data_IF_948313348894
#
_entry.id   IF_948313348894
#
_cell.length_a   1.000
_cell.length_b   1.000
_cell.length_c   1.000
_cell.angle_alpha   90.00
_cell.angle_beta   90.00
_cell.angle_gamma   90.00
#
_symmetry.space_group_name_H-M   'P 1'
#
loop_
_entity.id
_entity.type
_entity.pdbx_description
1 polymer ?
#
# COMPACT_ATOMS: atom_id res chain seq x y z
N UNK A 1 15.61 -17.60 -13.20
CA UNK A 1 14.84 -16.33 -12.97
C UNK A 1 14.60 -16.12 -11.89
N UNK A 2 14.58 -14.17 -11.52
CA UNK A 2 14.26 -13.65 -10.58
C UNK A 2 13.73 -12.33 -10.41
N UNK A 3 12.22 -12.08 -9.45
CA UNK A 3 11.92 -10.92 -9.89
C UNK A 3 11.82 -10.50 -8.75
N UNK A 4 12.61 -8.78 -8.31
CA UNK A 4 13.03 -8.28 -6.91
C UNK A 4 11.58 -7.02 -7.03
N UNK A 5 10.38 -7.36 -6.09
CA UNK A 5 9.84 -6.38 -5.49
C UNK A 5 10.14 -5.36 -4.61
N UNK A 6 9.62 -4.32 -4.71
CA UNK A 6 9.34 -2.57 -3.53
C UNK A 6 7.99 -2.42 -3.55
N UNK A 7 7.72 -3.02 -2.62
CA UNK A 7 6.56 -2.75 -1.80
C UNK A 7 6.24 -0.78 -1.49
N UNK A 8 5.40 -0.53 -1.59
CA UNK A 8 4.70 0.78 -1.62
C UNK A 8 3.98 0.21 0.01
N UNK A 9 2.61 1.35 0.14
CA UNK A 9 2.21 0.78 1.72
C UNK A 9 0.79 0.03 1.35
N UNK A 10 1.32 -1.51 1.61
CA UNK A 10 0.08 -2.11 1.76
C UNK A 10 -0.98 -2.72 2.55
N UNK A 11 -2.09 -2.07 2.25
CA UNK A 11 -3.09 -2.54 3.70
C UNK A 11 -3.95 -3.30 2.99
N UNK A 12 -4.72 -3.95 4.33
CA UNK A 12 -6.06 -4.85 3.83
C UNK A 12 -5.67 -6.13 5.22
N UNK A 13 -6.93 -7.12 4.97
CA UNK A 13 -6.93 -8.19 6.06
C UNK A 13 -5.19 -9.01 6.34
N UNK A 14 -5.22 -9.79 7.29
CA UNK A 14 -3.58 -10.05 8.06
C UNK A 14 -2.59 -9.19 7.63
N UNK A 15 -2.66 -7.69 7.70
CA UNK A 15 -2.22 -6.67 7.83
C UNK A 15 -1.21 -6.69 9.36
N UNK A 16 -0.35 -5.72 9.04
CA UNK A 16 0.32 -6.05 10.91
C UNK A 16 -0.24 -4.61 11.73
N UNK A 17 -0.64 -5.41 13.35
CA UNK A 17 -1.13 -4.40 13.81
C UNK A 17 -0.60 -3.14 14.29
N UNK A 18 0.46 -2.75 14.06
CA UNK A 18 1.35 -1.43 14.02
C UNK A 18 1.39 -0.52 12.84
N UNK A 19 0.71 -1.12 12.00
CA UNK A 19 0.24 -0.06 10.79
C UNK A 19 -0.81 1.01 10.89
N UNK A 20 -1.18 1.45 10.65
CA UNK A 20 -1.91 2.89 10.78
C UNK A 20 -3.38 2.16 10.59
N UNK A 21 -3.80 1.52 9.74
CA UNK A 21 -5.11 1.26 9.91
C UNK A 21 -5.49 0.18 10.73
N UNK A 22 -4.69 -1.02 11.80
CA UNK A 22 -4.91 -1.61 12.73
C UNK A 22 -5.02 -0.72 13.76
N UNK A 23 -4.34 0.06 14.07
CA UNK A 23 -4.17 0.99 14.93
C UNK A 23 -5.28 2.05 15.06
N UNK A 24 -6.06 2.67 14.04
CA UNK A 24 -7.48 3.68 13.52
C UNK A 24 -8.35 2.72 14.22
N UNK A 25 -8.29 1.86 13.46
CA UNK A 25 -9.60 0.97 13.59
C UNK A 25 -9.78 0.74 15.01
N UNK A 26 -8.96 -0.14 15.83
CA UNK A 26 -8.76 -0.45 17.00
C UNK A 26 -8.79 0.85 17.85
N UNK A 27 -8.54 1.88 17.77
CA UNK A 27 -8.69 3.15 18.83
C UNK A 27 -10.40 4.03 18.89
N UNK A 28 -11.13 4.08 17.44
CA UNK A 28 -11.99 3.92 17.16
C UNK A 28 -13.24 3.21 17.82
N UNK A 29 -13.05 2.06 17.56
CA UNK A 29 -13.90 0.97 18.03
C UNK A 29 -13.85 1.52 19.91
N UNK A 30 -12.52 1.27 20.29
CA UNK A 30 -12.25 1.87 21.76
C UNK A 30 -12.79 2.91 22.09
N UNK A 31 -12.95 3.87 21.10
CA UNK A 31 -13.50 5.40 21.54
C UNK A 31 -12.14 6.29 22.18
N UNK A 32 -11.53 5.89 21.81
CA UNK A 32 -9.75 6.33 21.68
C UNK A 32 -9.35 7.34 20.75
N UNK A 33 -8.31 8.21 21.19
CA UNK A 33 -7.75 9.31 20.33
C UNK A 33 -7.06 8.33 19.40
N UNK A 34 -6.78 8.79 17.85
CA UNK A 34 -6.12 8.71 17.33
C UNK A 34 -5.05 9.85 16.83
N UNK A 35 -3.48 9.70 17.14
CA UNK A 35 -2.05 10.59 16.55
C UNK A 35 -2.46 11.03 15.15
N UNK A 36 -2.57 11.91 14.82
CA UNK A 36 -2.64 12.34 13.44
C UNK A 36 -1.26 12.85 12.91
N UNK A 37 -0.33 12.77 12.67
CA UNK A 37 0.58 13.37 12.63
C UNK A 37 0.90 14.23 11.28
N UNK A 38 2.23 15.13 11.35
CA UNK A 38 1.88 15.87 10.59
C UNK A 38 0.59 16.63 10.28
N UNK A 39 0.30 17.21 11.17
CA UNK A 39 -1.58 17.87 11.25
C UNK A 39 -2.47 17.50 9.97
N UNK A 40 -2.27 16.17 9.79
CA UNK A 40 -3.30 15.03 8.62
C UNK A 40 -2.52 15.81 7.33
N UNK A 41 -1.35 15.96 6.88
CA UNK A 41 -0.79 16.44 5.61
C UNK A 41 0.22 15.46 5.26
N UNK A 42 -0.51 14.50 4.93
CA UNK A 42 0.44 13.50 4.44
C UNK A 42 -0.04 12.77 3.59
N UNK A 43 0.48 12.05 2.77
CA UNK A 43 0.01 11.52 1.44
C UNK A 43 0.92 10.01 1.82
N UNK A 44 0.17 8.86 1.22
CA UNK A 44 0.61 7.51 0.98
C UNK A 44 0.29 6.62 -0.20
N UNK A 45 0.78 6.60 -0.63
CA UNK A 45 0.63 5.18 -1.98
C UNK A 45 -0.18 4.30 -1.13
N UNK A 46 -1.31 3.87 -0.82
CA UNK A 46 -1.85 2.67 0.06
C UNK A 46 -2.43 1.43 -1.72
N UNK A 47 -1.72 0.42 -0.74
CA UNK A 47 -2.41 -0.23 -2.26
C UNK A 47 -2.88 -1.83 -1.67
N UNK A 48 -4.09 -2.37 -1.94
CA UNK A 48 -5.22 -3.10 -1.09
C UNK A 48 -4.46 -4.74 -1.32
N UNK A 49 -3.77 -5.48 -0.81
CA UNK A 49 -3.35 -6.87 -0.76
C UNK A 49 -3.77 -7.38 -1.68
N UNK A 50 -5.35 -7.72 -2.35
CA UNK A 50 -5.48 -8.50 -3.07
C UNK A 50 -5.21 -8.26 -4.51
N UNK A 51 -4.94 -6.83 -4.82
CA UNK A 51 -4.29 -6.08 -5.82
C UNK A 51 -2.96 -6.44 -5.99
N UNK A 52 -1.87 -6.79 -5.04
CA UNK A 52 -0.89 -6.84 -4.85
C UNK A 52 -0.67 -8.61 -5.29
N UNK A 53 -1.51 -9.51 -4.45
CA UNK A 53 -1.42 -10.85 -4.12
C UNK A 53 -1.95 -11.09 -6.28
N UNK A 54 -2.71 -10.40 -7.21
CA UNK A 54 -2.61 -10.34 -8.51
C UNK A 54 -1.86 -10.37 -9.40
N UNK A 55 -1.27 -9.19 -8.88
CA UNK A 55 0.18 -8.57 -9.44
C UNK A 55 1.26 -9.78 -9.48
N UNK A 56 1.37 -10.48 -8.42
CA UNK A 56 1.87 -11.45 -8.12
C UNK A 56 1.98 -12.39 -8.95
N UNK A 57 0.72 -13.37 -8.75
CA UNK A 57 0.26 -14.07 -9.40
C UNK A 57 0.91 -14.07 -11.35
N UNK A 58 0.87 -12.84 -11.65
CA UNK A 58 0.96 -12.70 -12.87
C UNK A 58 2.93 -12.41 -13.49
N UNK A 59 3.30 -12.17 -12.36
CA UNK A 59 4.83 -12.04 -12.60
C UNK A 59 5.44 -13.58 -12.46
N UNK A 60 5.26 -14.40 -11.86
CA UNK A 60 5.09 -15.83 -11.65
C UNK A 60 5.29 -16.22 -13.13
N UNK A 61 4.20 -15.84 -13.50
CA UNK A 61 3.97 -16.40 -15.23
C UNK A 61 4.35 -15.94 -16.05
N UNK A 62 5.11 -14.91 -16.25
CA UNK A 62 5.88 -14.15 -16.65
C UNK A 62 7.32 -13.43 -16.16
N UNK A 63 8.04 -14.47 -16.15
CA UNK A 63 9.69 -14.18 -15.43
C UNK A 63 10.21 -14.01 -16.35
N UNK A 64 11.37 -12.86 -16.01
CA UNK A 64 12.43 -11.99 -16.70
C UNK A 64 12.85 -13.15 -17.63
N UNK A 65 13.80 -12.56 -18.71
CA UNK A 65 14.51 -13.32 -19.82
C UNK A 65 15.84 -13.11 -19.79
N UNK A 66 16.86 -13.43 -20.31
CA UNK A 66 18.30 -13.18 -19.89
C UNK A 66 18.52 -12.02 -20.88
N UNK A 67 19.50 -10.63 -20.76
CA UNK A 67 19.47 -9.79 -21.71
C UNK A 67 21.12 -9.83 -22.40
N UNK A 68 20.68 -10.59 -23.51
CA UNK A 68 22.12 -10.49 -23.96
C UNK A 68 22.58 -9.00 -24.85
N UNK A 69 21.57 -8.14 -24.92
CA UNK A 69 22.02 -6.94 -25.11
C UNK A 69 22.70 -5.63 -24.22
N UNK A 70 22.82 -6.25 -22.35
CA UNK A 70 22.88 -5.18 -21.91
C UNK A 70 24.24 -4.56 -21.80
N UNK A 71 23.94 -3.27 -21.89
CA UNK A 71 25.49 -2.38 -21.68
C UNK A 71 25.47 -2.25 -20.30
N UNK A 72 26.70 -1.76 -19.47
CA UNK A 72 26.97 -2.18 -18.19
C UNK A 72 26.99 -0.22 -17.77
N UNK A 73 27.61 0.12 -18.86
CA UNK A 73 27.75 1.80 -19.25
C UNK A 73 26.49 2.77 -19.03
N UNK A 74 25.36 1.91 -19.59
CA UNK A 74 24.42 2.52 -19.77
C UNK A 74 22.96 1.75 -19.92
N UNK A 75 22.75 1.33 -18.31
CA UNK A 75 21.65 0.44 -18.09
C UNK A 75 20.65 0.97 -16.94
N UNK A 76 19.81 0.61 -16.78
CA UNK A 76 18.40 0.41 -16.18
C UNK A 76 19.00 -0.12 -15.03
N UNK A 77 18.91 0.67 -14.01
CA UNK A 77 19.64 0.07 -12.59
C UNK A 77 18.58 -0.98 -11.72
N UNK A 78 17.43 -1.37 -12.85
CA UNK A 78 16.38 -2.07 -12.36
C UNK A 78 16.39 -3.29 -13.44
N UNK A 79 17.35 -3.50 -13.96
CA UNK A 79 17.94 -4.53 -15.02
C UNK A 79 19.43 -5.24 -14.77
N UNK A 80 19.36 -6.57 -15.14
CA UNK A 80 20.47 -7.47 -15.21
C UNK A 80 20.77 -8.15 -16.53
N UNK A 81 22.30 -8.30 -16.85
CA UNK A 81 22.48 -9.01 -18.02
C UNK A 81 21.79 -10.54 -17.72
N UNK A 82 21.42 -11.28 -16.76
CA UNK A 82 20.87 -12.10 -16.22
C UNK A 82 19.66 -11.79 -16.48
N UNK A 83 18.65 -12.98 -16.19
CA UNK A 83 17.31 -12.94 -15.77
C UNK A 83 16.67 -12.56 -14.85
N UNK A 84 17.12 -11.37 -14.42
CA UNK A 84 16.70 -10.77 -13.46
C UNK A 84 16.17 -8.96 -12.96
N UNK A 85 14.64 -8.45 -13.11
CA UNK A 85 14.26 -7.66 -12.92
C UNK A 85 13.89 -6.98 -11.59
N UNK A 86 13.65 -5.95 -11.25
CA UNK A 86 13.03 -5.09 -10.12
C UNK A 86 12.02 -3.87 -10.42
N UNK A 87 10.68 -4.36 -9.94
CA UNK A 87 9.59 -3.56 -10.21
C UNK A 87 9.45 -2.79 -8.63
N UNK A 88 8.73 -1.42 -8.83
CA UNK A 88 7.94 -1.21 -8.04
C UNK A 88 6.42 -1.78 -7.83
N UNK A 89 5.68 -1.68 -6.57
CA UNK A 89 4.80 -2.23 -6.68
C UNK A 89 3.86 -1.25 -5.73
N UNK A 90 2.54 -0.94 -6.53
CA UNK A 90 2.03 -0.03 -5.84
C UNK A 90 0.57 0.34 -6.66
N UNK A 91 -0.04 1.37 -5.80
CA UNK A 91 -1.56 1.84 -6.64
C UNK A 91 -1.00 3.20 -7.47
N UNK A 92 0.02 3.36 -7.47
CA UNK A 92 0.03 5.06 -8.14
C UNK A 92 -1.03 5.85 -8.04
N UNK A 93 -1.70 6.29 -6.92
CA UNK A 93 -2.59 6.80 -6.61
C UNK A 93 -2.64 7.42 -5.02
N UNK A 94 -1.39 8.37 -4.43
CA UNK A 94 -1.65 9.01 -3.30
C UNK A 94 -2.62 9.41 -2.85
N UNK A 95 -3.30 9.27 -1.35
CA UNK A 95 -4.13 9.43 -0.95
C UNK A 95 -3.94 9.58 0.37
N UNK A 96 -4.48 11.66 0.67
CA UNK A 96 -4.24 11.96 2.07
C UNK A 96 -4.51 10.73 3.09
N UNK A 97 -3.96 10.93 3.96
CA UNK A 97 -4.12 10.95 5.61
C UNK A 97 -5.56 11.03 6.26
N UNK A 98 -5.88 12.12 5.94
CA UNK A 98 -7.39 12.61 6.24
C UNK A 98 -8.67 11.76 5.54
N UNK A 99 -8.60 11.76 4.53
CA UNK A 99 -8.94 10.86 3.37
C UNK A 99 -9.60 9.25 3.65
N UNK A 100 -8.26 8.70 4.11
CA UNK A 100 -7.79 7.54 4.32
C UNK A 100 -8.60 7.16 5.82
N UNK A 101 -8.61 8.13 7.23
CA UNK A 101 -9.22 8.35 8.41
C UNK A 101 -10.82 8.27 8.00
N UNK A 102 -10.83 9.21 6.98
CA UNK A 102 -12.89 8.99 6.57
C UNK A 102 -13.28 8.20 6.41
N UNK A 103 -12.11 6.66 5.34
CA UNK A 103 -12.78 5.85 4.86
C UNK A 103 -13.03 4.95 6.02
N UNK A 104 -12.12 5.25 7.10
CA UNK A 104 -12.38 4.26 8.35
C UNK A 104 -13.70 4.69 9.21
N UNK A 105 -13.88 5.66 8.94
CA UNK A 105 -15.03 5.95 9.90
C UNK A 105 -16.49 6.17 9.76
N UNK A 106 -16.28 5.66 8.18
CA UNK A 106 -17.63 5.58 7.53
C UNK A 106 -17.32 4.16 7.41
N UNK A 107 -17.00 3.53 7.15
CA UNK A 107 -17.04 1.75 7.25
C UNK A 107 -17.36 1.23 8.73
N UNK A 108 -17.17 2.17 9.55
CA UNK A 108 -17.35 1.63 10.79
C UNK A 108 -18.74 2.51 11.36
N UNK A 109 -19.13 3.55 10.94
CA UNK A 109 -20.32 4.57 11.24
C UNK A 109 -19.62 5.46 12.49
N UNK A 110 -18.51 5.43 13.19
CA UNK A 110 -18.12 6.40 13.73
C UNK A 110 -17.04 7.20 13.59
N UNK A 111 -16.93 8.00 14.99
CA UNK A 111 -15.84 9.35 14.42
C UNK A 111 -15.13 8.88 15.46
N UNK A 112 -13.46 9.34 14.64
CA UNK A 112 -12.30 9.42 15.44
C UNK A 112 -12.13 10.58 15.86
N UNK A 113 -12.11 10.48 17.32
CA UNK A 113 -10.85 11.49 18.27
C UNK A 113 -9.37 11.64 17.97
N UNK A 114 -9.29 12.59 16.88
CA UNK A 114 -8.14 13.32 16.49
C UNK A 114 -7.07 14.16 17.29
N UNK A 115 -6.61 13.34 17.13
CA UNK A 115 -5.35 14.30 18.04
C UNK A 115 -3.94 14.83 17.55
N UNK A 116 -4.15 16.16 16.84
CA UNK A 116 -2.89 16.28 15.27
C UNK A 116 -1.80 16.37 16.56
N UNK A 117 -0.50 16.18 15.67
CA UNK A 117 0.71 15.98 16.07
C UNK A 117 1.70 16.47 15.25
N UNK A 118 2.81 17.19 15.15
CA UNK A 118 3.87 17.37 14.69
C UNK A 118 4.50 16.55 13.96
N UNK A 119 5.18 16.43 12.83
CA UNK A 119 5.79 15.53 11.95
C UNK A 119 6.76 14.63 12.92
N UNK A 120 6.62 13.26 12.56
CA UNK A 120 8.08 12.67 13.06
C UNK A 120 9.15 12.83 12.30
N UNK A 121 10.13 12.67 13.18
CA UNK A 121 11.42 12.93 13.11
C UNK A 121 11.39 11.63 11.98
N UNK A 122 12.09 11.94 11.06
CA UNK A 122 12.47 10.63 9.76
C UNK A 122 11.35 10.30 8.76
N UNK A 123 10.17 10.54 9.17
CA UNK A 123 8.91 10.52 8.50
C UNK A 123 8.72 10.84 7.13
N UNK A 124 8.54 10.72 5.96
CA UNK A 124 8.23 11.48 4.71
C UNK A 124 6.73 11.93 4.85
N UNK A 125 6.87 13.36 3.62
CA UNK A 125 5.73 13.75 3.45
C UNK A 125 4.77 13.06 2.92
N UNK A 126 5.34 12.75 1.34
CA UNK A 126 4.51 12.06 0.63
C UNK A 126 5.34 10.61 0.03
N UNK A 127 4.28 9.90 -0.51
CA UNK A 127 4.97 8.34 -1.20
C UNK A 127 4.17 8.17 -2.26
N UNK A 128 4.86 8.15 -3.66
CA UNK A 128 4.42 7.84 -4.86
C UNK A 128 5.35 6.28 -5.94
N UNK A 129 4.29 5.81 -5.97
CA UNK A 129 5.36 5.10 -6.98
C UNK A 129 4.65 4.68 -8.09
N UNK A 130 5.90 5.18 -8.94
CA UNK A 130 5.84 4.81 -10.71
C UNK A 130 6.14 3.54 -10.98
N UNK A 131 5.28 3.06 -10.98
CA UNK A 131 4.56 1.23 -11.62
C UNK A 131 4.18 1.27 -12.70
N UNK A 132 4.46 2.07 -13.67
CA UNK A 132 4.46 2.19 -15.06
C UNK A 132 5.09 1.06 -15.54
N UNK A 133 6.27 0.16 -15.32
CA UNK A 133 6.78 -0.83 -15.49
C UNK A 133 6.99 -1.96 -15.52
N UNK A 134 6.05 -2.10 -14.23
CA UNK A 134 5.16 -2.78 -13.81
C UNK A 134 4.25 -3.17 -14.84
N UNK A 135 3.12 -2.32 -14.65
CA UNK A 135 1.96 -2.52 -15.44
C UNK A 135 2.13 -2.76 -16.75
N UNK A 136 2.96 -2.15 -17.59
CA UNK A 136 3.28 -2.80 -18.81
C UNK A 136 4.01 -3.79 -19.12
N UNK A 137 4.78 -4.76 -18.01
CA UNK A 137 5.03 -5.95 -18.15
C UNK A 137 3.99 -7.14 -18.21
N UNK A 138 3.13 -6.80 -17.08
CA UNK A 138 1.88 -8.35 -16.51
C UNK A 138 0.86 -7.22 -17.25
N UNK A 139 0.58 -6.43 -18.16
CA UNK A 139 -0.61 -5.68 -18.37
C UNK A 139 -1.69 -5.56 -17.20
N UNK A 140 -1.40 -5.01 -16.13
CA UNK A 140 -2.20 -4.86 -14.92
C UNK A 140 -1.72 -3.82 -14.21
N UNK A 141 -3.06 -3.36 -13.80
CA UNK A 141 -3.18 -2.06 -12.59
C UNK A 141 -3.86 -2.25 -11.41
N UNK A 142 -3.45 -1.52 -9.87
CA UNK A 142 -4.20 -1.78 -9.16
C UNK A 142 -5.28 -1.39 -9.27
N UNK A 143 -6.53 -1.51 -9.19
CA UNK A 143 -8.05 -0.59 -9.07
C UNK A 143 -8.68 -0.82 -7.80
N UNK A 144 -8.03 -1.42 -6.94
CA UNK A 144 -8.96 -1.06 -5.61
C UNK A 144 -8.92 0.17 -4.85
N UNK A 145 -10.01 0.93 -5.02
CA UNK A 145 -10.29 2.27 -4.14
C UNK A 145 -10.43 2.02 -2.80
N UNK A 146 -9.79 3.19 -2.10
CA UNK A 146 -9.76 3.29 -0.40
C UNK A 146 -11.01 2.91 0.00
N UNK A 147 -12.21 3.11 -0.40
CA UNK A 147 -13.36 2.66 0.17
C UNK A 147 -13.67 1.12 0.41
N UNK A 148 -13.43 0.73 -0.82
CA UNK A 148 -13.76 -0.50 -0.69
C UNK A 148 -12.81 -1.56 -0.12
N UNK A 149 -11.47 -1.10 -0.29
CA UNK A 149 -10.34 -1.94 0.52
C UNK A 149 -10.21 -1.65 2.04
N UNK A 150 -10.08 -0.34 2.67
CA UNK A 150 -10.69 -0.02 3.65
C UNK A 150 -11.79 -1.05 4.19
N UNK A 151 -13.52 -1.42 3.87
CA UNK A 151 -14.66 -1.64 3.93
C UNK A 151 -14.15 -3.32 4.08
N UNK A 152 -13.37 -3.87 3.05
CA UNK A 152 -12.88 -5.09 3.05
C UNK A 152 -12.29 -5.64 4.12
N UNK A 153 -11.37 -4.78 5.15
CA UNK A 153 -10.50 -4.82 6.16
C UNK A 153 -11.65 -5.11 7.12
N UNK A 154 -12.17 -3.78 7.71
CA UNK A 154 -13.03 -3.68 8.52
C UNK A 154 -14.22 -5.00 8.49
N UNK A 155 -14.87 -5.07 7.51
CA UNK A 155 -15.64 -6.57 7.57
C UNK A 155 -14.64 -7.68 8.10
N UNK A 156 -13.46 -8.08 7.39
CA UNK A 156 -12.30 -8.95 8.17
C UNK A 156 -11.93 -8.53 9.43
N UNK A 157 -11.44 -7.37 9.94
CA UNK A 157 -11.67 -7.19 11.42
C UNK A 157 -12.58 -7.30 12.23
N UNK A 158 -13.91 -6.70 12.44
CA UNK A 158 -14.83 -7.73 13.29
C UNK A 158 -14.94 -9.17 13.35
N UNK A 159 -15.44 -9.50 12.37
CA UNK A 159 -15.10 -10.79 11.87
C UNK A 159 -14.05 -11.70 12.95
N UNK A 160 -12.95 -11.27 12.67
CA UNK A 160 -11.45 -11.96 13.05
C UNK A 160 -11.76 -11.67 14.63
N UNK A 161 -12.25 -10.55 15.32
CA UNK A 161 -11.65 -10.31 16.62
C UNK A 161 -13.70 -10.03 17.25
N UNK A 162 -14.48 -11.30 16.47
CA UNK A 162 -15.87 -11.32 17.36
C UNK A 162 -16.85 -9.95 17.57
N UNK A 163 -16.50 -8.48 16.83
CA UNK A 163 -17.23 -7.14 17.37
C UNK A 163 -18.59 -7.46 15.98
N UNK A 164 -18.92 -6.97 17.05
CA UNK A 164 -20.29 -7.13 16.44
C UNK A 164 -20.74 -5.45 15.56
#
# INVERSE_FOLDING_TARGET
PSTGLRFFTVYGPWGRPDMALFIFTKSILENKEIEVFNNGKMQRDFTFVDDIVEAIIRLIRKPPQENKFFDKNNCDPATSWSAHKIFNIGNSNPTMLEDYISAIEDSLNLKAKKKYMPMQLGDVKSTYADTSKLENWIDYKPQTSINDGVSKFIQWYKKYYGIS
#
